data_IF_227501119854
#
_entry.id   IF_227501119854
#
_cell.length_a   1.000
_cell.length_b   1.000
_cell.length_c   1.000
_cell.angle_alpha   90.00
_cell.angle_beta   90.00
_cell.angle_gamma   90.00
#
_symmetry.space_group_name_H-M   'P 1'
#
loop_
_entity.id
_entity.type
_entity.pdbx_description
1 polymer ?
#
# COMPACT_ATOMS: atom_id res chain seq x y z
N UNK A 1 -6.52 0.84 -14.95
CA UNK A 1 -5.45 2.20 -15.63
C UNK A 1 -6.25 3.67 -14.39
N UNK A 2 -4.79 4.09 -13.77
CA UNK A 2 -5.23 5.32 -13.03
C UNK A 2 -4.00 6.32 -13.80
N UNK A 3 -4.89 7.43 -14.93
CA UNK A 3 -4.49 8.10 -15.63
C UNK A 3 -3.71 7.83 -16.54
N UNK A 4 -3.43 6.71 -17.18
CA UNK A 4 -2.51 5.78 -18.04
C UNK A 4 -1.21 5.47 -16.99
N UNK A 5 -1.04 5.48 -16.10
CA UNK A 5 -0.07 4.65 -15.15
C UNK A 5 -1.05 3.07 -14.52
N UNK A 6 0.00 1.99 -14.70
CA UNK A 6 -0.40 1.04 -14.07
C UNK A 6 -0.47 1.33 -12.53
N UNK A 7 -1.00 1.59 -11.60
CA UNK A 7 -1.06 1.68 -10.35
C UNK A 7 -1.74 0.73 -9.72
N UNK A 8 -1.29 -0.13 -8.86
CA UNK A 8 -2.02 -0.99 -8.17
C UNK A 8 -2.68 -0.47 -6.87
N UNK A 9 -4.04 -0.51 -7.05
CA UNK A 9 -5.07 0.16 -6.25
C UNK A 9 -4.74 -0.38 -4.62
N UNK A 10 -3.93 -2.01 -4.61
CA UNK A 10 -4.40 -2.69 -3.33
C UNK A 10 -2.68 -1.88 -2.64
N UNK A 11 -2.45 -1.37 -3.04
CA UNK A 11 -1.08 -1.17 -2.32
C UNK A 11 -0.36 0.46 -2.82
N UNK A 12 -1.35 1.10 -3.23
CA UNK A 12 -1.05 2.93 -3.47
C UNK A 12 -1.80 3.53 -2.73
N UNK A 13 -1.42 4.65 -1.78
CA UNK A 13 -2.40 5.54 -0.63
C UNK A 13 -2.95 6.47 -1.50
N UNK A 14 -2.59 7.13 -2.68
CA UNK A 14 -3.07 8.09 -3.87
C UNK A 14 -4.14 7.20 -4.32
N UNK A 15 -4.22 5.60 -4.14
CA UNK A 15 -5.11 4.80 -5.33
C UNK A 15 -5.66 4.08 -4.84
N UNK A 16 -6.28 3.82 -3.71
CA UNK A 16 -6.71 2.85 -2.81
C UNK A 16 -7.85 2.14 -2.97
N UNK A 17 -8.03 1.31 -3.55
CA UNK A 17 -9.53 1.04 -3.62
C UNK A 17 -10.09 1.34 -5.18
N UNK A 18 -9.70 2.20 -5.36
CA UNK A 18 -9.39 2.68 -6.64
C UNK A 18 -8.74 4.16 -7.25
N UNK A 19 -9.24 4.50 -8.84
CA UNK A 19 -8.06 5.74 -8.79
C UNK A 19 -8.53 6.69 -8.69
N UNK A 20 -7.80 7.54 -7.70
CA UNK A 20 -8.03 8.83 -7.35
C UNK A 20 -8.35 8.52 -5.95
N UNK A 21 -8.89 7.60 -5.14
CA UNK A 21 -9.11 7.33 -4.14
C UNK A 21 -7.87 7.63 -3.03
N UNK A 22 -7.25 8.64 -2.47
CA UNK A 22 -6.38 9.03 -1.73
C UNK A 22 -6.76 8.55 -0.36
N UNK A 23 -6.35 7.55 0.50
CA UNK A 23 -6.51 7.54 1.75
C UNK A 23 -6.09 8.82 2.91
N UNK A 24 -6.93 8.95 4.08
CA UNK A 24 -6.73 10.20 5.04
C UNK A 24 -5.28 10.08 5.30
N UNK A 25 -5.41 11.18 5.76
CA UNK A 25 -3.57 11.71 6.58
C UNK A 25 -3.19 10.45 7.87
N UNK A 26 -2.35 10.05 7.51
CA UNK A 26 -2.01 8.66 9.18
C UNK A 26 -2.58 7.30 8.20
N UNK A 27 -3.25 7.12 7.30
CA UNK A 27 -3.93 5.85 6.72
C UNK A 27 -2.99 5.42 5.78
N UNK A 28 -2.87 4.11 5.78
CA UNK A 28 -2.11 3.43 4.62
C UNK A 28 -3.25 2.43 4.27
N UNK A 29 -2.86 2.60 2.64
CA UNK A 29 -3.60 1.55 1.57
C UNK A 29 -3.46 0.02 1.95
N UNK A 30 -4.02 -0.67 2.92
CA UNK A 30 -4.03 -1.93 2.85
C UNK A 30 -4.74 -2.89 2.08
N UNK A 31 -4.22 -3.66 0.66
CA UNK A 31 -5.44 -4.58 0.08
C UNK A 31 -6.38 -4.03 -0.51
N UNK A 32 -6.55 -2.30 -0.59
CA UNK A 32 -7.11 -1.71 -1.46
C UNK A 32 -8.39 -0.92 -0.66
N UNK A 33 -7.99 -1.16 0.76
CA UNK A 33 -9.03 -0.35 1.89
C UNK A 33 -7.95 0.67 2.69
N UNK A 34 -8.06 1.86 3.04
CA UNK A 34 -7.43 2.70 4.08
C UNK A 34 -7.87 2.35 4.96
N UNK A 35 -6.63 2.07 6.01
CA UNK A 35 -6.53 1.23 7.47
C UNK A 35 -5.58 2.62 8.21
N UNK A 36 -5.88 2.99 9.31
CA UNK A 36 -4.98 3.32 10.19
C UNK A 36 -3.64 2.74 10.60
N UNK A 37 -3.46 1.59 10.33
CA UNK A 37 -2.07 0.83 10.65
C UNK A 37 -2.29 -0.32 9.46
N UNK A 38 -1.37 -1.05 9.13
CA UNK A 38 -1.37 -2.34 8.66
C UNK A 38 -1.28 -3.55 9.50
N UNK A 39 -1.86 -4.34 8.39
CA UNK A 39 -2.38 -5.47 9.48
C UNK A 39 -1.53 -6.00 9.90
N UNK A 40 -1.35 -7.29 10.68
CA UNK A 40 -0.80 -8.55 11.33
C UNK A 40 0.19 -9.35 9.88
N UNK A 41 1.69 -8.71 10.30
CA UNK A 41 2.44 -9.54 8.43
C UNK A 41 2.45 -8.47 7.83
N UNK A 42 1.63 -7.26 7.46
CA UNK A 42 2.31 -6.32 6.43
C UNK A 42 2.72 -5.21 7.51
N UNK A 43 4.03 -4.41 6.73
CA UNK A 43 4.62 -3.20 7.71
C UNK A 43 4.07 -1.59 6.55
N UNK A 44 4.29 -0.71 7.38
CA UNK A 44 3.95 0.28 6.52
C UNK A 44 5.48 0.88 6.19
N UNK A 45 5.23 1.08 4.70
CA UNK A 45 5.91 1.81 3.80
C UNK A 45 5.41 2.74 2.77
N UNK A 46 5.99 3.70 3.28
CA UNK A 46 5.37 5.26 2.71
C UNK A 46 4.17 5.16 2.55
N UNK A 47 3.15 4.90 2.93
CA UNK A 47 1.86 4.96 3.13
C UNK A 47 0.84 3.69 2.37
N UNK A 48 2.00 2.75 1.80
CA UNK A 48 1.71 1.42 1.71
C UNK A 48 1.69 0.26 2.56
N UNK A 49 0.91 -0.48 2.55
CA UNK A 49 1.18 -2.14 3.40
C UNK A 49 1.81 -3.07 2.77
N UNK A 50 3.21 -3.19 2.68
CA UNK A 50 3.89 -4.38 2.28
C UNK A 50 4.02 -6.18 2.77
N UNK A 51 3.46 -6.55 2.41
CA UNK A 51 4.33 -7.97 3.25
C UNK A 51 5.79 -7.79 2.53
N UNK A 52 6.43 -7.82 3.96
CA UNK A 52 7.53 -8.40 3.79
C UNK A 52 8.51 -9.57 4.39
N UNK A 53 7.03 -10.53 4.53
CA UNK A 53 7.20 -12.02 4.77
C UNK A 53 7.19 -12.90 3.56
N UNK A 54 6.54 -12.37 2.19
CA UNK A 54 6.51 -12.97 0.96
C UNK A 54 7.20 -12.05 -0.32
N UNK A 55 7.24 -10.95 -0.22
CA UNK A 55 7.46 -10.05 -0.81
C UNK A 55 8.96 -10.21 -1.07
N UNK A 56 10.15 -10.77 -2.34
CA UNK A 56 10.95 -10.91 -2.43
C UNK A 56 11.69 -10.13 -2.49
N UNK A 57 11.53 -8.63 -3.13
CA UNK A 57 11.85 -7.43 -3.08
C UNK A 57 11.84 -6.66 -1.85
N UNK A 58 11.16 -7.11 -1.10
CA UNK A 58 10.82 -6.64 0.36
C UNK A 58 11.46 -7.17 2.07
N UNK A 59 11.52 -8.28 1.59
CA UNK A 59 12.30 -9.79 2.32
C UNK A 59 12.92 -8.94 3.99
N UNK A 60 12.69 -8.53 4.35
CA UNK A 60 13.06 -7.67 5.93
C UNK A 60 12.90 -6.39 6.15
N UNK A 61 12.34 -6.01 5.52
CA UNK A 61 11.69 -4.43 5.30
C UNK A 61 11.75 -3.71 3.98
N UNK A 62 10.88 -2.74 3.84
CA UNK A 62 11.03 -1.79 3.34
C UNK A 62 12.07 -1.03 2.78
N UNK A 63 12.58 -0.89 1.17
CA UNK A 63 13.56 -0.39 0.52
C UNK A 63 14.72 -0.74 1.18
N UNK A 64 15.02 -2.09 0.91
CA UNK A 64 16.23 -2.89 1.48
C UNK A 64 16.96 -3.23 0.16
#
# INVERSE_FOLDING_TARGET
>A
ECSGSCVDPRFDPNNCGGCGTACADGEVCNAGTCAGSCGLGTEECEGTCVDTSVDPENCGGCGM
#
